data_IF_735632257014
#
_entry.id   IF_735632257014
#
_cell.length_a   1.000
_cell.length_b   1.000
_cell.length_c   1.000
_cell.angle_alpha   90.00
_cell.angle_beta   90.00
_cell.angle_gamma   90.00
#
_symmetry.space_group_name_H-M   'P 1'
#
loop_
_entity.id
_entity.type
_entity.pdbx_description
1 polymer ?
#
# COMPACT_ATOMS: atom_id res chain seq x y z
N UNK A 1 7.31 12.00 11.31
CA UNK A 1 8.42 11.44 11.66
C UNK A 1 9.86 12.20 11.44
N UNK A 2 10.45 12.23 10.36
CA UNK A 2 11.84 12.71 9.61
C UNK A 2 12.16 14.12 10.56
N UNK A 3 11.53 14.91 10.62
CA UNK A 3 11.84 16.16 11.82
C UNK A 3 12.22 15.62 12.44
N UNK A 4 10.94 14.72 13.33
CA UNK A 4 11.18 14.57 15.07
C UNK A 4 12.89 13.93 14.98
N UNK A 5 12.78 12.54 14.10
CA UNK A 5 14.31 11.71 13.85
C UNK A 5 15.14 12.30 13.69
N UNK A 6 14.95 13.91 12.72
CA UNK A 6 16.33 14.72 12.72
C UNK A 6 17.05 15.25 13.88
N UNK A 7 15.85 15.81 14.81
CA UNK A 7 15.73 16.65 16.02
C UNK A 7 16.68 15.79 17.03
N UNK A 8 15.94 14.53 17.16
CA UNK A 8 16.69 13.68 18.25
C UNK A 8 17.69 12.95 18.50
N UNK A 9 17.80 12.88 16.34
CA UNK A 9 19.71 12.10 16.42
C UNK A 9 20.87 13.41 16.50
N UNK A 10 20.46 14.83 16.23
CA UNK A 10 21.29 15.46 16.61
C UNK A 10 21.05 15.65 18.16
N UNK A 11 20.35 15.70 18.98
CA UNK A 11 20.56 15.43 20.57
C UNK A 11 21.46 14.31 21.20
N UNK A 12 20.84 12.96 20.45
CA UNK A 12 21.26 11.90 21.21
C UNK A 12 22.67 11.64 20.41
N UNK A 13 23.47 12.33 19.75
CA UNK A 13 24.57 12.36 19.01
C UNK A 13 24.97 11.25 18.07
N UNK A 14 23.83 10.01 17.80
CA UNK A 14 23.39 8.75 17.40
C UNK A 14 22.38 9.09 16.87
N UNK A 15 22.83 7.93 15.17
CA UNK A 15 21.20 7.60 14.83
C UNK A 15 20.05 7.14 15.62
N UNK A 16 19.21 8.00 15.64
CA UNK A 16 17.71 7.18 16.73
C UNK A 16 16.77 7.07 15.70
N UNK A 17 16.62 5.37 15.51
CA UNK A 17 15.54 4.68 14.91
C UNK A 17 14.26 5.14 15.36
N UNK A 18 13.05 6.18 15.35
CA UNK A 18 12.74 6.22 15.95
C UNK A 18 11.13 6.19 14.64
N UNK A 19 10.47 4.75 15.10
CA UNK A 19 9.42 4.78 14.74
C UNK A 19 8.06 5.82 15.37
N UNK A 20 7.34 6.83 14.42
CA UNK A 20 6.07 7.18 15.36
C UNK A 20 5.27 6.34 14.42
N UNK A 21 4.28 6.09 15.24
CA UNK A 21 2.50 5.72 15.04
C UNK A 21 1.70 6.24 15.87
N UNK A 22 0.59 6.84 15.16
CA UNK A 22 -0.10 7.97 15.69
C UNK A 22 -1.21 7.25 15.91
N UNK A 23 -1.92 6.42 17.58
CA UNK A 23 -2.85 5.09 17.19
C UNK A 23 -2.96 4.04 16.35
N UNK A 24 -2.07 3.93 16.10
CA UNK A 24 -2.07 2.36 15.37
C UNK A 24 -2.70 2.69 13.90
N UNK A 25 -2.17 4.09 13.63
CA UNK A 25 -2.96 4.93 12.03
C UNK A 25 -1.96 3.61 10.97
N UNK A 26 -1.05 3.26 11.19
CA UNK A 26 -0.04 2.33 10.17
C UNK A 26 -1.29 0.89 10.30
N UNK A 27 -1.32 0.60 10.94
CA UNK A 27 -1.66 -1.17 11.41
C UNK A 27 -3.36 -1.24 10.26
N UNK A 28 -4.02 -0.53 11.00
CA UNK A 28 -5.74 0.73 10.43
C UNK A 28 -5.85 0.49 9.22
N UNK A 29 -4.13 1.40 9.23
CA UNK A 29 -4.69 1.62 7.34
C UNK A 29 -4.37 0.57 6.26
N UNK A 30 -3.14 -0.61 7.18
CA UNK A 30 -3.25 -1.81 6.23
C UNK A 30 -4.26 -2.27 6.26
N UNK A 31 -4.96 -2.79 7.12
CA UNK A 31 -6.03 -3.25 7.39
C UNK A 31 -6.89 -3.46 6.16
N UNK A 32 -7.34 -1.60 6.18
CA UNK A 32 -8.32 -1.12 5.09
C UNK A 32 -7.90 -1.30 3.98
N UNK A 33 -6.58 -1.33 3.82
CA UNK A 33 -5.71 -1.62 2.07
C UNK A 33 -5.99 -3.19 1.52
N UNK A 34 -5.96 -4.33 2.38
CA UNK A 34 -5.81 -5.36 2.34
C UNK A 34 -7.59 -5.08 2.21
N UNK A 35 -8.54 -5.29 2.87
CA UNK A 35 -9.90 -5.04 2.62
C UNK A 35 -10.03 -4.24 1.03
N UNK A 36 -9.64 -3.59 0.98
CA UNK A 36 -9.77 -2.70 -0.27
C UNK A 36 -9.46 -3.44 -1.51
N UNK A 37 -8.13 -4.15 -1.49
CA UNK A 37 -7.77 -5.28 -2.62
C UNK A 37 -8.79 -6.10 -2.54
N UNK A 38 -9.44 -6.66 -1.51
CA UNK A 38 -10.22 -7.86 -1.61
C UNK A 38 -11.29 -7.58 -2.26
N UNK A 39 -12.23 -6.45 -1.90
CA UNK A 39 -13.25 -6.09 -2.21
C UNK A 39 -13.44 -5.87 -3.89
N UNK A 40 -11.86 -5.38 -4.52
CA UNK A 40 -11.90 -4.94 -5.52
C UNK A 40 -11.48 -5.88 -6.66
N UNK A 41 -10.68 -6.97 -6.25
CA UNK A 41 -10.23 -8.24 -6.84
C UNK A 41 -12.03 -9.14 -6.87
N UNK A 42 -12.91 -9.22 -5.80
CA UNK A 42 -14.01 -9.53 -6.32
C UNK A 42 -14.97 -9.25 -7.41
N UNK A 43 -15.01 -7.33 -7.19
CA UNK A 43 -15.15 -7.20 -7.87
C UNK A 43 -15.29 -7.11 -9.51
N UNK A 44 -13.60 -7.10 -9.86
CA UNK A 44 -13.26 -7.16 -10.82
C UNK A 44 -13.51 -8.86 -11.52
N UNK A 45 -13.61 -9.72 -10.90
CA UNK A 45 -13.66 -11.07 -11.30
C UNK A 45 -15.09 -11.31 -11.69
N UNK A 46 -15.96 -10.55 -11.13
CA UNK A 46 -17.54 -10.86 -11.11
C UNK A 46 -17.85 -9.80 -12.39
N UNK A 47 -16.97 -8.86 -12.88
CA UNK A 47 -17.33 -7.97 -13.91
C UNK A 47 -16.62 -8.59 -14.50
N UNK A 48 -15.69 -9.31 -14.86
CA UNK A 48 -14.80 -9.79 -16.15
C UNK A 48 -13.74 -8.63 -16.56
N UNK A 49 -13.40 -7.54 -15.63
CA UNK A 49 -13.14 -6.32 -16.18
C UNK A 49 -11.85 -6.07 -15.24
N UNK A 50 -11.24 -5.40 -15.95
CA UNK A 50 -9.87 -4.62 -15.47
C UNK A 50 -10.51 -3.65 -14.10
N UNK A 51 -9.80 -3.69 -12.98
CA UNK A 51 -9.72 -2.45 -12.18
C UNK A 51 -8.78 -1.60 -11.93
N UNK A 52 -8.92 -0.07 -12.80
CA UNK A 52 -7.87 0.15 -11.57
C UNK A 52 -8.00 1.62 -10.70
N UNK A 53 -7.36 0.78 -9.22
CA UNK A 53 -7.12 1.73 -7.78
C UNK A 53 -6.42 2.99 -7.81
N UNK A 54 -6.74 4.32 -7.10
CA UNK A 54 -6.03 5.22 -7.20
C UNK A 54 -4.27 5.17 -6.78
N UNK A 55 -4.09 6.10 -7.54
CA UNK A 55 -2.26 6.10 -7.39
C UNK A 55 -1.97 6.47 -5.74
N UNK A 56 -0.96 5.58 -5.28
CA UNK A 56 -0.97 5.86 -4.10
C UNK A 56 0.49 5.38 -3.91
N UNK A 57 0.86 5.45 -2.37
CA UNK A 57 2.66 5.52 -2.43
C UNK A 57 3.27 4.28 -2.30
N UNK A 58 4.30 3.87 -2.79
CA UNK A 58 5.09 2.68 -3.09
C UNK A 58 4.83 1.43 -1.84
N UNK A 59 4.82 1.81 -0.44
CA UNK A 59 4.59 1.31 0.74
C UNK A 59 2.84 0.99 0.60
N UNK A 60 1.64 1.70 0.23
CA UNK A 60 0.66 1.02 -0.31
C UNK A 60 0.12 0.11 -1.27
N UNK A 61 0.98 0.22 -2.32
CA UNK A 61 1.20 -0.85 -3.46
C UNK A 61 1.49 -1.94 -2.98
N UNK A 62 2.63 -2.38 -2.15
CA UNK A 62 3.45 -3.13 -2.11
C UNK A 62 2.05 -4.10 -1.21
N UNK A 63 1.20 -3.32 -0.07
CA UNK A 63 0.36 -4.25 0.35
C UNK A 63 -0.12 -4.82 -0.61
N UNK A 64 -1.12 -4.06 -1.49
CA UNK A 64 -2.19 -4.87 -1.98
C UNK A 64 -1.21 -5.56 -2.77
N UNK A 65 -0.31 -5.47 -3.83
CA UNK A 65 0.42 -6.75 -4.30
C UNK A 65 0.42 -7.94 -3.66
N UNK A 66 1.32 -7.67 -2.54
CA UNK A 66 1.00 -9.08 -1.56
C UNK A 66 -0.09 -10.01 -1.39
N UNK A 67 -0.91 -8.81 -0.46
CA UNK A 67 -2.35 -9.64 -0.25
C UNK A 67 -3.65 -10.17 -1.09
N UNK A 68 -3.28 -9.77 -2.79
CA UNK A 68 -3.64 -10.64 -4.04
C UNK A 68 -2.65 -11.47 -4.46
N UNK A 69 -1.39 -11.78 -4.24
CA UNK A 69 -0.82 -12.63 -5.14
C UNK A 69 -0.77 -14.01 -4.59
N UNK A 70 -1.21 -14.28 -3.42
CA UNK A 70 -1.64 -16.01 -3.22
C UNK A 70 -3.24 -15.93 -4.29
N UNK A 71 -3.77 -14.92 -4.35
CA UNK A 71 -5.37 -15.29 -5.35
C UNK A 71 -4.72 -15.86 -6.87
N UNK A 72 -5.68 -17.01 -7.10
CA UNK A 72 -5.75 -17.62 -8.47
C UNK A 72 -6.33 -17.11 -9.38
N UNK A 73 -7.25 -16.05 -9.27
CA UNK A 73 -8.82 -15.47 -9.58
C UNK A 73 -7.90 -14.50 -10.57
N UNK A 74 -7.01 -13.52 -9.95
CA UNK A 74 -6.36 -12.30 -10.17
C UNK A 74 -5.15 -12.05 -10.52
N UNK A 75 -4.36 -10.90 -10.90
CA UNK A 75 -3.27 -10.55 -11.37
C UNK A 75 -3.00 -8.72 -11.30
N UNK A 76 -1.90 -8.54 -10.36
CA UNK A 76 -1.64 -7.28 -10.15
C UNK A 76 -0.92 -6.72 -10.88
N UNK A 77 -0.56 -5.24 -11.77
CA UNK A 77 0.25 -4.75 -12.42
C UNK A 77 0.10 -3.26 -11.63
N UNK A 78 1.78 -2.77 -12.10
CA UNK A 78 1.78 -1.03 -11.07
C UNK A 78 1.83 -0.30 -12.78
N UNK A 79 1.18 0.34 -12.70
CA UNK A 79 0.61 1.10 -14.03
C UNK A 79 0.96 2.67 -14.01
N UNK A 80 1.96 3.43 -14.36
CA UNK A 80 2.32 4.63 -14.41
C UNK A 80 3.77 5.38 -13.36
N UNK A 81 3.99 6.25 -13.19
CA UNK A 81 5.26 6.54 -13.18
C UNK A 81 5.26 7.84 -11.76
N UNK A 82 6.26 7.65 -10.93
CA UNK A 82 6.39 8.25 -9.75
C UNK A 82 5.13 8.67 -8.87
N UNK A 83 4.57 9.96 -8.58
CA UNK A 83 3.12 9.63 -7.68
C UNK A 83 2.32 9.62 -8.52
N UNK A 84 1.68 9.31 -9.73
CA UNK A 84 0.58 8.47 -10.43
C UNK A 84 0.84 6.99 -10.74
N UNK A 85 1.79 6.51 -10.89
CA UNK A 85 1.82 5.36 -10.35
C UNK A 85 0.70 4.81 -9.69
N UNK A 86 -0.29 3.92 -9.92
CA UNK A 86 -1.55 2.84 -9.65
C UNK A 86 -0.98 1.27 -9.75
N UNK A 87 -2.02 1.07 -8.73
CA UNK A 87 -1.98 -0.77 -9.19
C UNK A 87 -3.61 -1.09 -10.51
N UNK A 88 -2.86 -1.66 -10.83
CA UNK A 88 -4.33 -2.53 -11.66
C UNK A 88 -4.56 -4.00 -11.38
N UNK A 89 -5.84 -4.38 -10.82
CA UNK A 89 -6.20 -5.86 -10.78
C UNK A 89 -6.85 -6.37 -12.25
N UNK A 90 -6.23 -7.01 -12.48
CA UNK A 90 -7.01 -8.08 -14.19
C UNK A 90 -7.54 -9.22 -13.72
N UNK A 91 -8.58 -9.42 -13.43
CA UNK A 91 -9.03 -10.74 -13.10
C UNK A 91 -8.59 -11.81 -14.14
N UNK A 92 -8.01 -13.24 -14.30
CA UNK A 92 -7.88 -14.52 -14.99
C UNK A 92 -9.05 -14.78 -15.62
#
# INVERSE_FOLDING_TARGET
>A
QYIIRLICSRRLQRRANIIIDVAGYKSGRSERLRGLANRMAKQAVQQGRTITLEPMPPNERRIIHLTLRGRADVTTRSVGEGRTRKVTIVPK
#
